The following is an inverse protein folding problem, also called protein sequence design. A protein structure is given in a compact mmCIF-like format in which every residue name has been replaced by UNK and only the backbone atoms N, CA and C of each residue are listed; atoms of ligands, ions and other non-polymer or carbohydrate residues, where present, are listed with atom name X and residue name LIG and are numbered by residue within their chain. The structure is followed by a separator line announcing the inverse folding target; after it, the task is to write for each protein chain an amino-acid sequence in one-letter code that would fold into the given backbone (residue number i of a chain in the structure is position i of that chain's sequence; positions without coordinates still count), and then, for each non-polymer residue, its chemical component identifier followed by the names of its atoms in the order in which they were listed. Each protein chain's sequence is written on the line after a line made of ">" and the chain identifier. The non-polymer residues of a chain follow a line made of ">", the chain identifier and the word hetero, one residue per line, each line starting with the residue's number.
data_IF_984002483893
#
_entry.id   IF_984002483893
#
_cell.length_a   1.000
_cell.length_b   1.000
_cell.length_c   1.000
_cell.angle_alpha   90.00
_cell.angle_beta   90.00
_cell.angle_gamma   90.00
#
_symmetry.space_group_name_H-M   'P 1'
#
loop_
_entity.id
_entity.type
_entity.pdbx_description
1 polymer ?
#
# COMPACT_ATOMS: atom_id res chain seq x y z
N UNK A 1 -19.47 -5.39 -4.05
CA UNK A 1 -18.47 -6.39 -4.37
C UNK A 1 -17.01 -5.71 -4.50
N UNK A 2 -16.08 -5.84 -3.41
CA UNK A 2 -15.12 -5.34 -3.29
C UNK A 2 -13.57 -6.58 -4.60
N UNK A 3 -13.76 -5.84 -5.26
CA UNK A 3 -12.48 -6.94 -6.52
C UNK A 3 -11.22 -6.07 -6.38
N UNK A 4 -10.43 -6.32 -5.01
CA UNK A 4 -9.50 -5.84 -4.91
C UNK A 4 -8.01 -6.78 -5.65
N UNK A 5 -7.46 -5.87 -6.49
CA UNK A 5 -6.15 -6.59 -7.05
C UNK A 5 -6.42 -7.07 -8.41
N UNK A 6 -6.34 -6.52 -9.74
CA UNK A 6 -5.88 -7.17 -10.56
C UNK A 6 -4.66 -6.50 -11.40
N UNK A 7 -4.11 -7.79 -11.36
CA UNK A 7 -2.32 -8.05 -12.22
C UNK A 7 -1.34 -7.29 -11.49
N UNK A 8 -1.36 -5.99 -11.11
CA UNK A 8 -0.03 -5.55 -10.52
C UNK A 8 0.18 -6.31 -9.28
N UNK A 9 -0.89 -6.26 -8.44
CA UNK A 9 -0.54 -6.75 -7.01
C UNK A 9 -0.19 -8.49 -7.20
N UNK A 10 0.20 -9.17 -7.63
CA UNK A 10 0.63 -10.46 -7.94
C UNK A 10 2.19 -10.64 -8.23
N UNK A 11 2.55 -9.51 -9.25
CA UNK A 11 4.46 -9.22 -9.31
C UNK A 11 4.50 -8.71 -7.80
N UNK A 12 4.19 -8.13 -6.82
CA UNK A 12 4.67 -7.96 -5.51
C UNK A 12 4.70 -8.51 -4.99
N UNK A 13 3.67 -9.95 -4.96
CA UNK A 13 3.91 -11.14 -4.12
C UNK A 13 5.02 -11.84 -4.68
N UNK A 14 5.51 -11.76 -5.84
CA UNK A 14 6.49 -12.65 -5.90
C UNK A 14 8.13 -12.45 -5.57
N UNK A 15 7.92 -10.48 -5.74
CA UNK A 15 9.35 -10.05 -5.08
C UNK A 15 9.34 -10.26 -3.87
N UNK A 16 7.94 -9.52 -3.23
CA UNK A 16 8.07 -9.22 -1.46
C UNK A 16 6.98 -10.40 -0.89
N UNK A 17 7.42 -11.59 -1.37
CA UNK A 17 6.13 -12.59 -0.45
C UNK A 17 6.01 -12.69 1.30
N UNK A 18 6.67 -11.66 1.78
CA UNK A 18 6.55 -11.16 3.41
C UNK A 18 5.43 -10.15 3.40
N UNK A 19 4.98 -9.81 2.45
CA UNK A 19 3.71 -8.65 2.57
C UNK A 19 2.96 -9.13 2.11
N UNK A 20 1.76 -9.09 3.01
CA UNK A 20 0.98 -9.05 3.60
C UNK A 20 -0.33 -8.91 2.68
N UNK A 21 -1.88 -9.34 2.11
CA UNK A 21 -2.76 -8.62 1.81
C UNK A 21 -3.32 -7.88 2.63
N UNK A 22 -3.79 -8.54 3.38
CA UNK A 22 -4.40 -7.48 4.61
C UNK A 22 -3.84 -6.38 5.14
N UNK A 23 -2.53 -6.49 5.14
CA UNK A 23 -1.64 -5.57 5.02
C UNK A 23 -1.86 -4.15 4.18
N UNK A 24 -1.82 -4.99 2.84
CA UNK A 24 -2.17 -3.90 1.93
C UNK A 24 -3.51 -3.03 1.57
N UNK A 25 -4.77 -4.41 2.14
CA UNK A 25 -6.11 -3.96 2.29
C UNK A 25 -6.62 -3.07 3.51
N UNK A 26 -5.83 -2.94 4.54
CA UNK A 26 -5.99 -2.16 5.79
C UNK A 26 -5.27 -1.17 5.72
N UNK A 27 -4.21 -1.02 4.54
CA UNK A 27 -3.45 0.21 4.19
C UNK A 27 -4.30 1.38 3.21
N UNK A 28 -5.65 0.63 2.44
CA UNK A 28 -6.68 1.44 1.99
C UNK A 28 -7.30 1.58 2.65
N UNK A 29 -8.18 1.24 3.54
CA UNK A 29 -9.26 1.32 4.36
C UNK A 29 -8.80 2.03 5.57
N UNK A 30 -8.25 1.92 5.86
CA UNK A 30 -7.43 2.76 7.20
C UNK A 30 -6.03 3.58 7.27
N UNK A 31 -5.66 4.52 6.15
CA UNK A 31 -4.34 4.86 6.40
C UNK A 31 -4.02 5.87 7.99
N UNK A 32 -3.01 5.71 8.25
CA UNK A 32 -2.20 6.95 8.93
C UNK A 32 -2.26 8.13 8.31
N UNK A 33 -1.86 8.09 6.78
CA UNK A 33 -1.78 8.82 6.28
C UNK A 33 -2.01 8.42 4.81
N UNK A 34 -2.94 9.46 3.56
CA UNK A 34 -3.09 9.54 2.33
C UNK A 34 -2.56 10.51 1.82
N UNK A 35 -1.41 10.48 0.52
CA UNK A 35 -1.17 11.47 -0.21
C UNK A 35 -1.95 11.36 -1.68
N UNK A 36 -2.20 11.88 -2.56
CA UNK A 36 -2.45 12.53 -3.91
C UNK A 36 -1.48 12.73 -4.46
N UNK A 37 -0.78 12.32 -5.44
CA UNK A 37 0.03 12.69 -6.41
C UNK A 37 0.04 13.18 -7.59
N UNK A 38 0.53 14.17 -8.10
CA UNK A 38 0.25 14.86 -9.55
C UNK A 38 -0.22 13.82 -10.19
N UNK A 39 0.45 12.53 -11.11
CA UNK A 39 0.01 11.61 -12.01
C UNK A 39 -1.76 10.80 -11.43
N UNK A 40 -1.81 11.24 -10.21
CA UNK A 40 -2.97 10.03 -9.76
C UNK A 40 -3.18 9.39 -9.22
N UNK A 41 -1.67 9.13 -8.75
CA UNK A 41 -1.48 8.08 -8.33
C UNK A 41 -1.80 8.10 -6.57
N UNK A 42 -1.97 7.64 -5.69
CA UNK A 42 -2.33 7.62 -4.13
C UNK A 42 -1.75 6.60 -3.42
N UNK A 43 -0.70 7.43 -2.32
CA UNK A 43 -0.08 6.95 -1.55
C UNK A 43 -1.08 6.77 -0.12
N UNK A 44 -0.93 5.61 0.54
CA UNK A 44 -1.64 4.87 2.16
C UNK A 44 -0.04 4.56 2.67
N UNK A 45 -0.22 4.86 3.78
CA UNK A 45 0.47 4.62 4.92
C UNK A 45 -0.03 3.81 5.98
N UNK A 46 0.55 3.28 6.55
CA UNK A 46 0.21 2.43 7.67
C UNK A 46 1.50 1.64 8.57
N UNK A 47 1.48 1.71 9.85
CA UNK A 47 2.05 1.17 10.51
C UNK A 47 2.03 -0.54 10.43
N UNK A 48 2.89 -1.29 10.19
CA UNK A 48 2.61 -2.74 10.61
C UNK A 48 3.99 -3.12 11.29
N UNK A 49 3.14 -3.90 12.68
CA UNK A 49 3.73 -4.07 13.98
C UNK A 49 4.91 -5.22 13.68
N UNK A 50 4.22 -5.90 12.87
CA UNK A 50 5.19 -6.90 12.60
C UNK A 50 6.66 -6.86 11.68
N UNK A 51 6.67 -5.44 11.10
CA UNK A 51 7.80 -5.41 10.27
C UNK A 51 8.83 -4.33 10.89
N UNK A 52 7.95 -3.76 12.27
CA UNK A 52 7.94 -2.16 12.84
C UNK A 52 8.13 -1.29 11.73
N UNK A 53 7.95 -1.05 10.86
CA UNK A 53 8.01 -0.13 10.11
C UNK A 53 6.18 0.51 9.35
N UNK A 54 6.73 1.57 8.44
CA UNK A 54 5.51 1.87 7.89
C UNK A 54 5.70 0.69 6.66
N UNK A 55 4.10 0.42 6.33
CA UNK A 55 4.36 -0.01 4.58
C UNK A 55 3.56 1.20 4.07
N UNK A 56 4.04 1.41 2.82
CA UNK A 56 3.61 2.47 2.00
C UNK A 56 2.81 1.50 0.70
N UNK A 57 1.96 1.57 0.35
CA UNK A 57 0.74 1.15 -0.67
C UNK A 57 0.40 2.04 -1.68
N UNK A 58 1.02 1.86 -2.94
CA UNK A 58 0.29 2.87 -4.16
C UNK A 58 -0.71 2.51 -5.05
N UNK A 59 -1.77 3.14 -5.13
CA UNK A 59 -2.77 2.34 -5.62
C UNK A 59 -2.75 3.36 -7.08
N UNK A 60 -3.65 2.94 -8.18
CA UNK A 60 -3.71 3.92 -9.68
C UNK A 60 -4.92 5.11 -8.46
N UNK A 61 -4.95 5.81 -9.62
CA UNK A 61 -6.19 6.92 -9.82
C UNK A 61 -7.19 6.55 -8.77
N UNK A 62 -7.77 5.51 -8.99
CA UNK A 62 -9.42 4.48 -9.03
C UNK A 62 -9.22 4.39 -7.12
N UNK A 63 -7.98 4.40 -6.53
CA UNK A 63 -7.84 4.54 -4.65
C UNK A 63 -7.38 2.74 -4.56
N UNK A 64 -8.02 2.17 -5.08
CA UNK A 64 -8.31 0.78 -5.03
C UNK A 64 -7.56 -0.50 -5.64
N UNK A 65 -6.59 -0.05 -7.09
CA UNK A 65 -6.24 -1.09 -7.98
C UNK A 65 -4.52 -0.80 -7.13
N UNK A 66 -3.83 -1.91 -6.64
CA UNK A 66 -2.92 -1.74 -5.71
C UNK A 66 -1.73 -1.80 -7.12
N UNK A 67 -0.80 -0.47 -7.09
CA UNK A 67 0.16 -0.17 -8.04
C UNK A 67 1.47 -1.09 -7.44
N UNK A 68 1.79 -0.96 -6.60
CA UNK A 68 3.44 -1.08 -5.31
C UNK A 68 2.96 -0.99 -3.71
N UNK A 69 3.56 -1.89 -3.31
CA UNK A 69 3.69 -1.93 -1.82
C UNK A 69 4.87 -2.17 -1.38
N UNK A 70 5.27 -1.39 -0.14
CA UNK A 70 7.12 -1.77 0.33
C UNK A 70 6.64 -1.21 1.45
N UNK A 71 7.94 -1.36 2.55
CA UNK A 71 8.19 -0.76 3.34
C UNK A 71 9.09 0.46 3.33
N UNK A 72 8.61 1.76 3.76
CA UNK A 72 9.01 2.82 4.10
C UNK A 72 9.67 3.16 4.70
N UNK A 73 10.99 3.10 4.71
CA UNK A 73 12.45 3.58 5.59
C UNK A 73 12.23 5.27 6.06
N UNK A 74 11.51 6.06 5.23
CA UNK A 74 12.20 7.28 5.65
C UNK A 74 10.53 7.80 6.39
N UNK A 75 9.57 7.36 6.26
CA UNK A 75 8.06 7.81 6.58
C UNK A 75 8.86 7.99 8.32
N UNK A 76 8.73 9.53 8.73
CA UNK A 76 8.70 10.26 9.45
C UNK A 76 7.40 10.36 10.30
N UNK A 77 6.59 9.89 11.04
CA UNK A 77 4.79 10.37 11.81
C UNK A 77 5.60 12.08 11.83
N UNK A 78 4.78 13.02 11.43
CA UNK A 78 5.15 14.13 11.43
C UNK A 78 4.28 14.71 12.83
#
# INVERSE_FOLDING_TARGET
>A
MHLVARTLYFRLLVKRSYIKREWCLRAIQEPVKKEIQTDGRVRHWIYIAELSKYLRVVTLEDGETIHNAFPDRNFKTQ
#
